data_IF_044159877543
#
_entry.id   IF_044159877543
#
_cell.length_a   1.000
_cell.length_b   1.000
_cell.length_c   1.000
_cell.angle_alpha   90.00
_cell.angle_beta   90.00
_cell.angle_gamma   90.00
#
_symmetry.space_group_name_H-M   'P 1'
#
loop_
_entity.id
_entity.type
_entity.pdbx_description
1 polymer ?
#
# COMPACT_ATOMS: atom_id res chain seq x y z
N UNK A 1 9.20 -26.24 -11.38
CA UNK A 1 9.02 -25.44 -10.72
C UNK A 1 10.16 -24.27 -11.56
N UNK A 2 9.48 -22.79 -12.07
CA UNK A 2 10.07 -21.93 -12.36
C UNK A 2 11.17 -21.39 -11.47
N UNK A 3 10.63 -21.11 -10.19
CA UNK A 3 11.16 -20.35 -9.56
C UNK A 3 12.74 -21.08 -9.27
N UNK A 4 12.43 -22.46 -9.25
CA UNK A 4 13.85 -23.46 -8.45
C UNK A 4 14.33 -24.41 -10.01
N UNK A 5 14.78 -23.10 -10.76
CA UNK A 5 15.76 -23.84 -11.84
C UNK A 5 14.80 -24.65 -12.88
N UNK A 6 13.45 -24.83 -13.05
CA UNK A 6 12.17 -25.37 -13.73
C UNK A 6 12.51 -24.58 -15.59
N UNK A 7 12.66 -25.61 -16.55
CA UNK A 7 13.24 -25.12 -17.48
C UNK A 7 12.00 -24.51 -18.15
N UNK A 8 11.97 -23.48 -18.98
CA UNK A 8 11.17 -22.67 -20.33
C UNK A 8 11.13 -23.76 -21.20
N UNK A 9 9.39 -24.10 -20.96
CA UNK A 9 9.43 -24.91 -21.96
C UNK A 9 8.52 -24.40 -23.15
N UNK A 10 7.72 -22.93 -22.58
CA UNK A 10 6.78 -23.14 -23.70
C UNK A 10 7.10 -21.39 -23.65
N UNK A 11 6.99 -19.88 -24.67
CA UNK A 11 7.29 -18.84 -24.60
C UNK A 11 6.10 -18.26 -23.24
N UNK A 12 5.03 -18.45 -22.81
CA UNK A 12 4.64 -18.03 -22.22
C UNK A 12 4.63 -18.34 -20.20
N UNK A 13 6.08 -18.77 -19.82
CA UNK A 13 6.14 -19.18 -19.34
C UNK A 13 7.05 -17.77 -18.36
N UNK A 14 7.68 -17.58 -19.31
CA UNK A 14 8.41 -15.81 -19.03
C UNK A 14 7.15 -14.92 -18.16
N UNK A 15 6.08 -15.07 -19.03
CA UNK A 15 5.31 -13.91 -19.06
C UNK A 15 4.93 -14.28 -17.12
N UNK A 16 4.47 -15.00 -16.97
CA UNK A 16 4.07 -16.05 -16.12
C UNK A 16 4.91 -15.94 -14.62
N UNK A 17 5.92 -15.94 -14.89
CA UNK A 17 7.48 -15.62 -14.04
C UNK A 17 7.36 -14.47 -13.42
N UNK A 18 7.28 -13.14 -14.35
CA UNK A 18 7.13 -11.75 -13.85
C UNK A 18 6.08 -11.99 -13.32
N UNK A 19 5.04 -12.15 -13.63
CA UNK A 19 3.78 -12.33 -12.71
C UNK A 19 3.95 -12.30 -11.69
N UNK A 20 4.25 -13.73 -11.41
CA UNK A 20 4.13 -14.22 -10.29
C UNK A 20 5.02 -13.02 -9.28
N UNK A 21 6.59 -12.57 -9.76
CA UNK A 21 7.18 -12.04 -8.93
C UNK A 21 6.57 -10.29 -8.73
N UNK A 22 5.90 -9.87 -9.75
CA UNK A 22 4.45 -8.49 -9.44
C UNK A 22 3.86 -8.84 -8.34
N UNK A 23 3.30 -10.19 -8.06
CA UNK A 23 2.45 -10.49 -7.23
C UNK A 23 2.84 -10.26 -5.81
N UNK A 24 4.34 -11.43 -5.85
CA UNK A 24 5.26 -11.17 -4.68
C UNK A 24 5.37 -9.56 -4.15
N UNK A 25 5.85 -9.11 -4.71
CA UNK A 25 6.40 -7.76 -4.26
C UNK A 25 4.92 -6.97 -4.31
N UNK A 26 4.16 -6.53 -4.77
CA UNK A 26 2.94 -5.82 -4.53
C UNK A 26 2.35 -6.66 -3.25
N UNK A 27 1.93 -8.00 -2.56
CA UNK A 27 1.64 -8.25 -1.61
C UNK A 27 2.26 -8.04 -0.78
N UNK A 28 3.46 -7.75 -0.56
CA UNK A 28 4.63 -7.42 0.21
C UNK A 28 4.51 -6.30 1.06
N UNK A 29 4.54 -5.45 -0.11
CA UNK A 29 4.23 -3.87 -0.01
C UNK A 29 2.68 -3.87 0.55
N UNK A 30 1.69 -4.47 0.34
CA UNK A 30 0.37 -3.82 1.05
C UNK A 30 0.66 -4.48 2.07
N UNK A 31 1.00 -5.92 2.54
CA UNK A 31 0.89 -6.32 4.23
C UNK A 31 1.94 -5.33 4.91
N UNK A 32 2.74 -4.82 4.34
CA UNK A 32 3.92 -3.79 4.99
C UNK A 32 3.20 -2.83 5.06
N UNK A 33 2.61 -2.09 3.99
CA UNK A 33 1.42 -0.86 4.46
C UNK A 33 0.56 -0.79 5.87
N UNK A 34 0.01 -1.86 5.65
CA UNK A 34 -0.90 -1.96 6.52
C UNK A 34 -0.25 -2.71 7.97
N UNK A 35 0.74 -3.03 7.76
CA UNK A 35 1.43 -3.74 9.08
C UNK A 35 1.63 -2.43 10.41
N UNK A 36 2.27 -1.10 9.43
CA UNK A 36 2.86 -0.19 10.16
C UNK A 36 1.40 0.53 11.00
N UNK A 37 0.24 1.08 9.75
CA UNK A 37 -0.60 1.70 9.88
C UNK A 37 -1.57 1.03 10.87
N UNK A 38 -1.71 1.66 12.44
CA UNK A 38 -2.44 1.27 13.59
C UNK A 38 -3.67 2.07 13.26
N UNK A 39 -4.66 1.86 12.77
CA UNK A 39 -5.83 2.39 12.92
C UNK A 39 -6.66 1.73 11.68
N UNK A 40 -8.28 1.67 12.01
CA UNK A 40 -8.89 1.24 10.93
C UNK A 40 -9.31 2.81 9.95
N UNK A 41 -9.45 2.42 8.64
CA UNK A 41 -10.13 3.45 8.11
C UNK A 41 -10.37 2.88 6.38
N UNK A 42 -11.49 3.18 5.88
CA UNK A 42 -12.22 2.74 4.90
C UNK A 42 -12.23 0.93 4.41
N UNK A 43 -11.41 0.63 3.41
CA UNK A 43 -11.27 -0.47 3.20
C UNK A 43 -10.11 -1.30 4.02
N UNK A 44 -9.48 -0.66 4.72
CA UNK A 44 -8.72 -1.11 5.59
C UNK A 44 -8.94 -1.34 7.34
N UNK A 45 -9.12 -2.44 7.56
CA UNK A 45 -9.47 -3.04 8.93
C UNK A 45 -8.92 -3.70 9.89
N UNK A 46 -8.86 -3.37 11.09
CA UNK A 46 -7.62 -4.23 12.05
C UNK A 46 -8.87 -4.14 13.31
N UNK A 47 -8.51 -5.27 13.79
CA UNK A 47 -9.82 -6.03 15.25
C UNK A 47 -8.62 -5.19 16.17
N UNK A 48 -7.45 -5.37 16.16
CA UNK A 48 -6.34 -4.65 17.82
C UNK A 48 -6.86 -3.08 17.25
N UNK A 49 -7.10 -2.46 16.40
CA UNK A 49 -7.12 -0.87 16.42
C UNK A 49 -8.66 -0.55 15.04
N UNK A 50 -9.59 -0.84 15.96
CA UNK A 50 -11.00 -0.50 14.87
C UNK A 50 -10.99 0.48 15.32
N UNK A 51 -11.01 1.66 15.39
CA UNK A 51 -11.36 3.40 15.44
C UNK A 51 -10.26 3.60 14.06
N UNK A 52 -10.98 4.35 13.36
CA UNK A 52 -10.00 5.88 13.30
C UNK A 52 -9.39 7.12 13.53
N UNK A 53 -7.97 6.94 13.41
CA UNK A 53 -7.20 7.86 14.01
C UNK A 53 -6.31 8.95 13.44
N UNK A 54 -7.26 9.75 13.55
CA UNK A 54 -6.84 11.40 12.67
C UNK A 54 -5.69 12.03 13.48
N UNK A 55 -5.18 12.11 14.77
CA UNK A 55 -4.34 12.71 15.61
C UNK A 55 -3.07 11.94 15.13
N UNK A 56 -2.90 10.39 14.54
CA UNK A 56 -1.59 9.49 14.41
C UNK A 56 -1.51 9.04 12.82
N UNK A 57 -2.44 9.26 12.23
CA UNK A 57 -2.52 8.35 10.98
C UNK A 57 -3.37 8.87 9.66
N UNK A 58 -3.79 10.31 9.99
CA UNK A 58 -3.81 11.31 9.01
C UNK A 58 -2.68 11.51 7.87
N UNK A 59 -2.75 10.55 7.18
CA UNK A 59 -1.57 10.88 6.22
C UNK A 59 -1.60 9.23 5.20
N UNK A 60 -0.33 9.20 4.52
CA UNK A 60 -0.01 8.04 3.49
C UNK A 60 0.96 7.68 3.97
N UNK A 61 1.05 6.17 3.41
CA UNK A 61 1.90 5.39 4.03
C UNK A 61 2.52 5.09 2.41
N UNK A 62 3.65 5.40 2.19
CA UNK A 62 4.80 5.36 0.94
C UNK A 62 5.71 3.64 1.37
N UNK A 63 5.41 2.96 0.10
CA UNK A 63 6.26 1.95 0.44
C UNK A 63 7.22 2.09 -0.76
N UNK A 64 8.49 1.56 -0.49
CA UNK A 64 9.41 1.64 -1.97
C UNK A 64 9.94 -0.13 -1.34
N UNK A 65 10.60 -0.40 -2.88
CA UNK A 65 11.51 -1.49 -2.84
C UNK A 65 13.07 -0.96 -2.83
N UNK A 66 13.94 -1.82 -2.43
CA UNK A 66 14.97 -1.16 -2.23
C UNK A 66 16.34 -2.50 -2.58
N UNK A 67 17.16 -2.52 -2.15
CA UNK A 67 18.76 -3.95 -2.39
C UNK A 67 18.40 -4.32 -1.16
N UNK A 68 17.88 -4.10 0.06
CA UNK A 68 17.56 -4.65 1.59
C UNK A 68 15.91 -5.09 1.41
N UNK A 69 15.01 -4.72 0.69
CA UNK A 69 13.53 -5.04 0.65
C UNK A 69 12.44 -4.11 0.43
N UNK A 70 11.45 -4.31 0.87
CA UNK A 70 10.31 -3.30 0.65
C UNK A 70 10.59 -2.48 1.84
N UNK A 71 10.43 -1.23 2.00
CA UNK A 71 10.30 -0.20 3.23
C UNK A 71 9.07 0.62 2.58
N UNK A 72 8.41 0.30 4.07
CA UNK A 72 7.22 1.06 4.44
C UNK A 72 7.52 2.29 5.26
N UNK A 73 6.54 3.60 5.02
CA UNK A 73 6.94 4.60 5.53
C UNK A 73 5.46 5.62 6.13
N UNK A 74 5.18 6.36 6.89
CA UNK A 74 4.35 7.07 6.90
C UNK A 74 4.40 8.33 6.88
N UNK A 75 3.99 9.24 6.59
CA UNK A 75 4.08 10.75 6.14
C UNK A 75 2.79 11.31 6.48
N UNK A 76 2.65 12.60 7.16
CA UNK A 76 1.22 12.85 7.40
C UNK A 76 1.14 13.94 6.64
N UNK A 77 -0.12 14.20 6.35
CA UNK A 77 -0.53 15.15 5.36
C UNK A 77 -0.76 16.70 5.87
N UNK A 78 0.10 17.56 5.15
CA UNK A 78 -0.37 19.31 6.05
C UNK A 78 -1.74 19.26 6.40
N UNK A 79 -2.58 19.76 7.17
CA UNK A 79 -3.85 20.05 7.19
C UNK A 79 -4.34 21.27 6.56
N UNK A 80 -3.24 22.02 5.80
CA UNK A 80 -3.70 22.80 5.10
C UNK A 80 -4.42 23.04 3.56
N UNK A 81 -4.28 21.58 3.28
CA UNK A 81 -5.03 21.18 1.93
C UNK A 81 -6.63 20.68 1.51
N UNK A 82 -7.29 21.47 2.44
CA UNK A 82 -8.71 20.71 2.58
C UNK A 82 -9.92 22.01 2.73
N UNK A 83 -9.87 22.91 3.34
CA UNK A 83 -11.02 24.27 3.40
C UNK A 83 -11.37 24.72 2.00
N UNK A 84 -11.81 24.05 1.21
CA UNK A 84 -12.52 24.66 0.53
C UNK A 84 -13.73 24.83 0.71
N UNK A 85 -14.01 25.85 1.23
CA UNK A 85 -15.02 26.92 1.28
C UNK A 85 -16.33 26.88 0.84
N UNK A 86 -17.07 25.78 1.02
CA UNK A 86 -18.27 25.50 0.25
C UNK A 86 -19.00 26.78 0.23
N UNK A 87 -18.27 27.93 -1.33
CA UNK A 87 -19.14 29.04 -1.82
C UNK A 87 -20.54 28.35 -2.58
N UNK A 88 -21.79 27.94 -1.82
CA UNK A 88 -22.72 27.70 -2.01
C UNK A 88 -23.45 29.78 -2.00
N UNK A 89 -23.55 29.98 -3.10
CA UNK A 89 -24.27 31.47 -2.96
C UNK A 89 -25.63 31.53 -2.72
N UNK A 90 -25.65 32.01 -1.55
CA UNK A 90 -26.76 32.49 -1.13
C UNK A 90 -27.58 33.31 -1.97
N UNK A 91 -28.41 33.79 -2.36
CA UNK A 91 -29.53 34.33 -3.15
C UNK A 91 -29.33 33.76 -4.87
#
# INVERSE_FOLDING_TARGET
DLLRGGKIRKPDHIIRYHELLNMLDTSEAAIRSALIRKESRGAHFREDYPEEDNENWLGNVFVRKTDAGIEARFEPISSSVGTRASSAPAQ
#
